data_IF_569633922358
#
_entry.id   IF_569633922358
#
_cell.length_a   1.000
_cell.length_b   1.000
_cell.length_c   1.000
_cell.angle_alpha   90.00
_cell.angle_beta   90.00
_cell.angle_gamma   90.00
#
_symmetry.space_group_name_H-M   'P 1'
#
loop_
_entity.id
_entity.type
_entity.pdbx_description
1 polymer ?
#
# COMPACT_ATOMS: atom_id res chain seq x y z
N UNK A 1 11.59 5.72 20.77
CA UNK A 1 10.91 4.78 19.02
C UNK A 1 9.91 4.10 20.06
N UNK A 2 8.90 4.49 18.75
CA UNK A 2 6.80 4.19 19.23
C UNK A 2 6.34 2.76 18.89
N UNK A 3 6.47 1.94 19.64
CA UNK A 3 5.28 0.68 18.72
C UNK A 3 4.23 1.34 17.31
N UNK A 4 4.11 2.41 17.20
CA UNK A 4 3.06 2.79 15.97
C UNK A 4 3.53 2.96 15.14
N UNK A 5 5.38 2.89 14.84
CA UNK A 5 5.71 3.02 13.57
C UNK A 5 5.58 1.77 13.17
N UNK A 6 6.17 0.50 13.90
CA UNK A 6 6.07 -0.80 13.58
C UNK A 6 5.11 -1.45 12.80
N UNK A 7 3.69 -0.96 13.53
CA UNK A 7 2.63 -1.28 13.01
C UNK A 7 2.17 -0.51 11.22
N UNK A 8 2.98 0.25 10.98
CA UNK A 8 2.47 1.23 9.87
C UNK A 8 3.20 0.28 8.82
N UNK A 9 4.50 -0.06 9.09
CA UNK A 9 5.26 -0.52 8.26
C UNK A 9 5.15 -1.98 7.67
N UNK A 10 4.80 -2.22 8.70
CA UNK A 10 4.23 -4.31 8.67
C UNK A 10 3.17 -4.40 7.10
N UNK A 11 1.51 -3.17 7.77
CA UNK A 11 0.46 -3.19 6.84
C UNK A 11 1.19 -2.56 5.48
N UNK A 12 2.42 -1.55 5.06
CA UNK A 12 2.46 -1.80 3.75
C UNK A 12 3.26 -2.80 3.22
N UNK A 13 4.43 -3.48 3.24
CA UNK A 13 4.81 -4.35 3.29
C UNK A 13 3.59 -5.63 2.94
N UNK A 14 2.56 -5.80 3.83
CA UNK A 14 1.54 -7.11 3.52
C UNK A 14 0.88 -6.49 2.27
N UNK A 15 0.75 -5.09 1.86
CA UNK A 15 -0.29 -4.14 1.25
C UNK A 15 0.89 -4.55 -0.40
N UNK A 16 1.32 -4.11 -0.54
CA UNK A 16 2.78 -3.94 -1.18
C UNK A 16 2.85 -6.06 -1.64
N UNK A 17 3.00 -7.08 -1.28
CA UNK A 17 2.77 -8.12 -1.20
C UNK A 17 1.85 -8.81 -2.36
N UNK A 18 0.74 -8.38 -1.48
CA UNK A 18 -0.84 -8.44 -1.75
C UNK A 18 -1.01 -7.94 -3.45
N UNK A 19 -1.01 -6.85 -3.39
CA UNK A 19 -0.51 -6.13 -4.90
C UNK A 19 0.41 -6.93 -6.32
N UNK A 20 1.34 -7.02 -5.54
CA UNK A 20 2.03 -7.91 -6.29
C UNK A 20 1.53 -9.04 -6.96
N UNK A 21 1.12 -10.02 -5.89
CA UNK A 21 0.13 -11.17 -6.55
C UNK A 21 -0.95 -11.08 -7.58
N UNK A 22 -1.46 -10.05 -6.58
CA UNK A 22 -2.59 -9.33 -8.15
C UNK A 22 -2.02 -8.56 -9.39
N UNK A 23 -1.59 -7.61 -9.67
CA UNK A 23 -1.40 -7.00 -10.22
C UNK A 23 0.26 -7.53 -11.27
N UNK A 24 0.50 -8.18 -10.89
CA UNK A 24 2.51 -8.38 -11.16
C UNK A 24 3.35 -7.44 -10.26
N UNK A 25 4.47 -7.99 -10.47
CA UNK A 25 6.05 -6.74 -9.21
C UNK A 25 5.10 -5.71 -10.18
N UNK A 26 5.20 -4.85 -8.66
CA UNK A 26 4.45 -3.46 -8.80
C UNK A 26 6.11 -2.82 -8.91
N UNK A 27 6.21 -1.26 -10.16
CA UNK A 27 7.49 -0.69 -9.98
C UNK A 27 7.82 0.00 -9.02
N UNK A 28 9.56 0.20 -8.33
CA UNK A 28 10.19 0.64 -7.06
C UNK A 28 9.29 2.23 -6.06
N UNK A 29 8.67 2.65 -7.81
CA UNK A 29 8.41 3.74 -6.88
C UNK A 29 7.02 4.00 -6.63
N UNK A 30 6.12 3.02 -6.69
CA UNK A 30 4.88 2.80 -6.17
C UNK A 30 5.35 1.54 -4.81
N UNK A 31 5.98 1.21 -4.72
CA UNK A 31 6.41 0.51 -3.38
C UNK A 31 7.23 1.34 -2.37
N UNK A 32 7.34 2.54 -2.71
CA UNK A 32 7.83 3.70 -2.47
C UNK A 32 7.14 4.34 -1.40
N UNK A 33 5.93 4.54 -2.81
CA UNK A 33 4.68 5.49 -2.05
C UNK A 33 4.26 5.06 -1.40
N UNK A 34 4.05 3.35 -1.22
CA UNK A 34 3.12 2.64 -0.70
C UNK A 34 3.18 2.80 0.73
N UNK A 35 4.62 2.74 1.28
CA UNK A 35 5.70 2.87 2.27
C UNK A 35 5.86 3.81 2.74
N UNK A 36 5.69 5.63 2.10
CA UNK A 36 5.44 6.81 2.81
C UNK A 36 3.93 6.85 3.19
N UNK A 37 3.11 6.30 3.32
CA UNK A 37 1.87 6.61 3.74
C UNK A 37 1.46 6.75 5.03
N UNK A 38 0.67 6.99 5.68
CA UNK A 38 0.20 7.00 6.75
C UNK A 38 -0.67 6.12 7.15
N UNK A 39 -1.27 5.41 8.80
CA UNK A 39 -2.12 4.69 8.48
C UNK A 39 -3.26 4.74 8.53
N UNK A 40 -4.00 5.80 8.20
CA UNK A 40 -5.38 5.69 7.51
C UNK A 40 -5.47 5.77 6.11
N UNK A 41 -4.22 5.93 5.58
CA UNK A 41 -3.91 5.29 3.80
C UNK A 41 -4.03 4.18 3.66
N UNK A 42 -2.91 3.59 4.11
CA UNK A 42 -2.88 2.23 4.30
C UNK A 42 -3.69 1.31 4.83
N UNK A 43 -4.86 1.65 5.75
CA UNK A 43 -5.86 0.95 6.01
C UNK A 43 -6.99 0.99 4.89
N UNK A 44 -7.63 2.12 4.16
CA UNK A 44 -8.09 2.51 3.43
C UNK A 44 -7.68 1.69 2.25
N UNK A 45 -6.33 1.21 1.78
CA UNK A 45 -5.95 0.80 0.74
C UNK A 45 -6.16 -0.83 0.60
N UNK A 46 -5.76 -1.60 2.66
CA UNK A 46 -6.01 -2.72 2.46
C UNK A 46 -7.67 -2.92 2.67
N UNK A 47 -8.70 -2.32 3.13
CA UNK A 47 -9.80 -2.47 2.92
C UNK A 47 -10.09 -2.47 1.56
N UNK A 48 -9.79 -1.90 0.44
CA UNK A 48 -10.15 -2.15 -0.92
C UNK A 48 -9.42 -2.99 -1.73
N UNK A 49 -8.31 -3.64 -1.39
CA UNK A 49 -7.42 -4.39 -2.27
C UNK A 49 -8.45 -5.48 -3.52
N UNK A 50 -9.18 -5.71 -2.80
CA UNK A 50 -9.69 -6.47 -3.80
C UNK A 50 -10.14 -5.65 -5.06
N UNK A 51 -10.86 -4.75 -4.96
CA UNK A 51 -11.01 -3.92 -6.13
C UNK A 51 -10.24 -3.10 -6.22
N UNK A 52 -8.50 -2.94 -6.02
CA UNK A 52 -7.79 -2.38 -6.94
C UNK A 52 -7.29 -3.51 -8.43
N UNK A 53 -7.60 -3.54 -9.09
CA UNK A 53 -7.11 -4.03 -10.91
C UNK A 53 -6.12 -3.24 -11.60
N UNK A 54 -6.01 -2.48 -11.29
CA UNK A 54 -4.23 -1.60 -12.12
C UNK A 54 -4.32 -0.69 -11.13
N UNK A 55 -2.92 -0.15 -12.00
CA UNK A 55 -1.90 0.81 -11.03
C UNK A 55 -2.74 2.04 -10.91
N UNK A 56 -3.86 2.31 -11.63
CA UNK A 56 -4.49 3.87 -11.57
C UNK A 56 -5.66 3.61 -10.93
N UNK A 57 -6.32 2.75 -10.59
CA UNK A 57 -6.72 2.04 -9.57
C UNK A 57 -6.22 2.73 -8.06
N UNK A 58 -5.24 1.88 -7.66
CA UNK A 58 -4.50 1.86 -6.53
C UNK A 58 -3.74 3.63 -6.34
N UNK A 59 -3.58 4.18 -7.37
CA UNK A 59 -3.43 5.88 -7.70
C UNK A 59 -4.70 6.78 -6.94
N UNK A 60 -5.78 6.54 -6.93
CA UNK A 60 -6.58 6.64 -6.48
C UNK A 60 -6.74 6.69 -4.71
N UNK A 61 -5.84 6.19 -4.11
CA UNK A 61 -5.74 6.11 -2.93
C UNK A 61 -4.49 6.80 -1.96
N UNK A 62 -3.24 6.45 -2.82
CA UNK A 62 -1.96 7.15 -2.77
C UNK A 62 -2.57 8.26 -2.77
N UNK A 63 -1.53 8.80 -1.94
CA UNK A 63 -1.75 10.76 -1.38
C UNK A 63 -0.49 11.31 -1.96
N UNK A 64 -0.34 12.50 -3.14
CA UNK A 64 1.16 12.43 -3.63
C UNK A 64 1.85 13.10 -2.29
#
# INVERSE_FOLDING_TARGET
MSLSVFVGKGIAETIIRQLCKKLGELPCGYKERILGQDRQTLELIAENIFEIESLSDLDRFLKQ
#
